data_IF_855284262321
#
_entry.id   IF_855284262321
#
_cell.length_a   1.000
_cell.length_b   1.000
_cell.length_c   1.000
_cell.angle_alpha   90.00
_cell.angle_beta   90.00
_cell.angle_gamma   90.00
#
_symmetry.space_group_name_H-M   'P 1'
#
loop_
_entity.id
_entity.type
_entity.pdbx_description
1 polymer ?
#
# COMPACT_ATOMS: atom_id res chain seq x y z
N UNK A 1 -0.80 -34.07 7.24
CA UNK A 1 0.07 -33.39 8.36
C UNK A 1 -1.74 -32.72 8.65
N UNK A 2 -2.15 -32.82 10.34
CA UNK A 2 -3.14 -31.73 10.13
C UNK A 2 -3.00 -30.19 10.41
N UNK A 3 -3.05 -29.31 10.21
CA UNK A 3 -2.95 -28.02 10.63
C UNK A 3 -2.51 -27.93 11.88
N UNK A 4 -1.57 -27.12 12.19
CA UNK A 4 -1.35 -27.03 13.76
C UNK A 4 -2.37 -26.04 14.52
N UNK A 5 -2.95 -27.12 15.72
CA UNK A 5 -3.82 -26.00 16.89
C UNK A 5 -3.08 -24.68 17.22
N UNK A 6 -1.65 -24.52 17.06
CA UNK A 6 -1.03 -23.62 18.06
C UNK A 6 -1.09 -22.25 16.54
N UNK A 7 -1.42 -22.37 15.68
CA UNK A 7 -1.96 -21.20 14.66
C UNK A 7 -3.42 -20.74 15.10
N UNK A 8 -3.07 -19.64 14.73
CA UNK A 8 -5.06 -18.73 15.15
C UNK A 8 -5.84 -19.24 13.38
N UNK A 9 -6.74 -19.77 13.94
CA UNK A 9 -7.59 -19.74 12.35
C UNK A 9 -8.64 -18.60 11.89
N UNK A 10 -7.32 -17.77 11.50
CA UNK A 10 -7.29 -16.16 11.18
C UNK A 10 -7.97 -16.73 9.22
N UNK A 11 -7.77 -17.91 9.00
CA UNK A 11 -7.34 -18.10 7.45
C UNK A 11 -8.18 -19.38 7.29
N UNK A 12 -8.88 -19.52 6.30
CA UNK A 12 -9.24 -20.77 6.31
C UNK A 12 -8.45 -21.68 5.43
N UNK A 13 -7.48 -22.38 5.65
CA UNK A 13 -5.73 -22.83 5.15
C UNK A 13 -6.53 -24.14 4.31
N UNK A 14 -5.74 -24.38 3.12
CA UNK A 14 -6.14 -25.53 2.41
C UNK A 14 -5.05 -26.55 3.11
N UNK A 15 -5.40 -27.42 3.11
CA UNK A 15 -4.14 -28.93 3.76
C UNK A 15 -3.29 -29.29 2.63
N UNK A 16 -2.03 -28.42 1.84
CA UNK A 16 -1.39 -28.77 1.42
C UNK A 16 -0.15 -28.20 2.02
N UNK A 17 0.74 -28.09 1.87
CA UNK A 17 2.40 -27.93 2.83
C UNK A 17 2.54 -27.73 1.50
N UNK A 18 3.57 -26.85 1.05
CA UNK A 18 4.75 -26.32 0.03
C UNK A 18 6.22 -26.64 0.77
N UNK A 19 6.90 -27.05 0.12
CA UNK A 19 8.22 -27.21 0.53
C UNK A 19 9.36 -26.56 -0.43
N UNK A 20 9.13 -26.16 -1.19
CA UNK A 20 10.13 -25.18 -2.53
C UNK A 20 8.97 -24.64 -3.49
N UNK A 21 9.85 -24.22 -3.88
CA UNK A 21 8.75 -23.24 -5.39
C UNK A 21 10.42 -22.70 -6.64
N UNK A 22 9.49 -23.37 -7.48
CA UNK A 22 10.73 -22.26 -8.88
C UNK A 22 9.60 -21.65 -10.12
N UNK A 23 10.32 -20.81 -10.34
CA UNK A 23 8.99 -19.84 -11.14
C UNK A 23 7.95 -19.68 -10.73
N UNK A 24 6.98 -20.32 -11.73
CA UNK A 24 5.56 -20.48 -11.83
C UNK A 24 4.88 -21.34 -11.12
N UNK A 25 6.04 -22.39 -10.56
CA UNK A 25 5.49 -23.81 -9.98
C UNK A 25 5.93 -23.67 -8.17
N UNK A 26 5.04 -24.07 -7.74
CA UNK A 26 5.20 -24.79 -6.29
C UNK A 26 5.14 -26.32 -6.03
N UNK A 27 5.82 -27.09 -5.51
CA UNK A 27 5.86 -28.33 -5.12
C UNK A 27 5.38 -28.33 -3.89
N UNK A 28 4.46 -29.68 -3.14
CA UNK A 28 3.78 -30.03 -1.83
C UNK A 28 5.24 -30.96 -1.65
N UNK A 29 5.06 -31.38 0.06
CA UNK A 29 5.30 -32.66 0.77
C UNK A 29 5.41 -33.61 -0.01
N UNK A 30 4.41 -34.04 -0.76
CA UNK A 30 3.97 -35.07 -1.39
C UNK A 30 4.92 -35.32 -3.04
N UNK A 31 5.42 -34.22 -3.28
CA UNK A 31 6.48 -34.39 -4.82
C UNK A 31 5.50 -33.59 -5.50
N UNK A 32 4.42 -32.83 -5.35
CA UNK A 32 2.97 -33.15 -6.10
C UNK A 32 3.62 -31.18 -6.41
N UNK A 33 3.87 -30.79 -8.14
CA UNK A 33 3.71 -29.94 -8.51
C UNK A 33 2.33 -28.93 -9.28
N UNK A 34 2.38 -27.92 -8.93
CA UNK A 34 1.32 -27.27 -8.61
C UNK A 34 1.58 -25.88 -9.05
N UNK A 35 0.45 -25.25 -10.47
CA UNK A 35 1.05 -24.01 -11.24
C UNK A 35 0.62 -22.63 -10.08
N UNK A 36 1.27 -22.36 -9.68
CA UNK A 36 0.63 -21.26 -8.59
C UNK A 36 0.20 -20.07 -9.41
N UNK A 37 -1.20 -19.40 -10.05
CA UNK A 37 -1.40 -18.23 -10.37
C UNK A 37 -1.91 -17.24 -9.17
N UNK A 38 -1.55 -17.58 -7.97
CA UNK A 38 -2.23 -16.49 -6.76
C UNK A 38 -0.76 -15.88 -6.71
N UNK A 39 0.32 -16.81 -6.76
CA UNK A 39 1.77 -15.65 -6.77
C UNK A 39 1.57 -15.12 -5.07
N UNK A 40 1.17 -15.61 -4.43
CA UNK A 40 1.13 -15.47 -2.66
C UNK A 40 0.55 -13.75 -3.04
N UNK A 41 -0.67 -13.83 -3.41
CA UNK A 41 -1.75 -12.85 -3.60
C UNK A 41 -1.26 -11.18 -4.06
N UNK A 42 -0.25 -11.76 -5.86
CA UNK A 42 -0.06 -11.03 -6.57
C UNK A 42 1.65 -10.77 -5.82
N UNK A 43 1.95 -10.77 -5.12
CA UNK A 43 3.60 -10.57 -4.39
C UNK A 43 4.67 -11.06 -4.78
N UNK A 44 4.71 -12.65 -5.47
CA UNK A 44 5.96 -13.25 -5.88
C UNK A 44 5.88 -12.74 -7.54
N UNK A 45 6.27 -11.23 -7.93
CA UNK A 45 5.78 -10.69 -9.22
C UNK A 45 7.02 -11.71 -9.87
N UNK A 46 8.20 -12.06 -9.49
CA UNK A 46 9.05 -12.53 -10.38
C UNK A 46 9.23 -14.08 -10.32
N UNK A 47 8.02 -14.74 -9.98
CA UNK A 47 8.30 -16.02 -9.51
C UNK A 47 8.76 -16.67 -8.11
N UNK A 48 9.13 -17.73 -8.04
CA UNK A 48 9.49 -17.97 -6.91
C UNK A 48 11.04 -18.54 -7.04
N UNK A 49 11.72 -18.41 -6.12
CA UNK A 49 12.80 -18.67 -5.65
C UNK A 49 14.19 -17.93 -7.39
N UNK A 50 13.73 -16.77 -7.66
CA UNK A 50 14.30 -16.26 -8.68
C UNK A 50 15.56 -16.13 -8.42
N UNK A 51 16.31 -16.01 -9.59
CA UNK A 51 17.94 -16.27 -8.93
C UNK A 51 19.06 -15.66 -8.42
N UNK A 52 18.49 -13.95 -9.47
CA UNK A 52 18.92 -12.78 -8.88
C UNK A 52 18.50 -12.54 -7.79
N UNK A 53 17.36 -12.39 -6.82
CA UNK A 53 16.87 -12.18 -5.68
C UNK A 53 16.98 -12.77 -4.57
N UNK A 54 17.83 -14.48 -4.86
CA UNK A 54 17.99 -15.60 -4.16
C UNK A 54 19.46 -15.20 -3.73
N UNK A 55 20.38 -14.73 -5.47
CA UNK A 55 21.81 -14.31 -4.86
C UNK A 55 22.34 -13.20 -4.02
N UNK A 56 21.43 -11.90 -4.42
CA UNK A 56 20.97 -10.82 -3.80
C UNK A 56 21.10 -10.73 -1.74
N UNK A 57 20.06 -11.89 -1.68
CA UNK A 57 19.69 -12.16 -0.45
C UNK A 57 20.62 -13.02 0.56
N UNK A 58 21.23 -13.98 -0.05
CA UNK A 58 22.58 -14.26 0.05
C UNK A 58 23.27 -14.01 0.42
N UNK A 59 24.06 -12.58 -0.17
CA UNK A 59 25.07 -11.73 -0.40
C UNK A 59 24.49 -11.00 0.66
N UNK A 60 23.56 -10.23 0.63
CA UNK A 60 23.46 -9.26 2.15
C UNK A 60 23.22 -10.11 3.05
N UNK A 61 22.43 -11.12 3.36
CA UNK A 61 22.04 -12.01 4.72
C UNK A 61 23.90 -11.97 5.36
N UNK A 62 25.13 -11.66 4.32
CA UNK A 62 26.26 -12.14 5.12
C UNK A 62 26.90 -10.80 5.78
N UNK A 63 26.55 -9.81 5.31
CA UNK A 63 27.23 -8.50 5.76
C UNK A 63 26.13 -7.88 6.83
N UNK A 64 25.04 -6.97 6.85
CA UNK A 64 24.19 -6.46 7.76
C UNK A 64 22.74 -6.69 7.45
N UNK A 65 22.11 -6.88 8.72
CA UNK A 65 20.66 -7.38 8.73
C UNK A 65 19.84 -5.96 9.26
N UNK A 66 20.36 -5.61 9.83
CA UNK A 66 19.73 -4.15 10.86
C UNK A 66 20.61 -2.96 10.93
N UNK A 67 20.24 -1.43 10.86
CA UNK A 67 20.86 -0.63 11.66
C UNK A 67 20.10 0.91 12.47
N UNK A 68 18.82 0.52 12.43
CA UNK A 68 17.73 1.66 12.45
C UNK A 68 18.04 2.78 11.16
N UNK A 69 16.78 3.26 11.67
CA UNK A 69 16.91 4.52 10.46
C UNK A 69 17.77 6.01 10.99
N UNK A 70 18.16 5.44 11.91
CA UNK A 70 19.16 6.94 12.65
C UNK A 70 20.71 7.03 11.61
N UNK A 71 20.75 5.87 10.81
CA UNK A 71 21.84 5.78 9.91
C UNK A 71 21.19 5.37 8.58
N UNK A 72 22.05 6.13 8.01
CA UNK A 72 22.49 5.89 6.21
C UNK A 72 22.24 4.34 5.77
N UNK A 73 20.97 4.29 4.48
CA UNK A 73 21.02 2.60 4.45
C UNK A 73 21.20 2.86 3.03
N UNK A 74 22.32 2.57 2.72
CA UNK A 74 22.50 2.83 1.31
C UNK A 74 21.87 2.03 0.23
N UNK A 75 21.43 0.61 0.25
CA UNK A 75 20.49 0.30 -0.10
C UNK A 75 18.99 0.79 -0.61
N UNK A 76 18.93 1.30 0.47
CA UNK A 76 17.38 2.17 0.38
C UNK A 76 17.32 3.41 -0.04
N UNK A 77 18.73 4.31 -0.08
CA UNK A 77 18.93 5.61 -0.74
C UNK A 77 18.80 5.18 -2.03
N UNK A 78 19.28 4.12 -2.27
CA UNK A 78 19.65 3.44 -4.23
C UNK A 78 18.33 2.92 -4.73
N UNK A 79 16.75 2.91 -3.90
CA UNK A 79 15.95 1.92 -4.21
C UNK A 79 15.07 3.43 -4.44
N UNK A 80 15.25 4.48 -3.27
CA UNK A 80 14.46 5.66 -3.24
C UNK A 80 14.47 6.73 -4.48
N UNK A 81 15.66 6.34 -4.47
CA UNK A 81 16.36 7.30 -6.18
C UNK A 81 15.51 6.56 -7.48
N UNK A 82 15.34 5.72 -7.89
CA UNK A 82 15.07 4.56 -8.64
C UNK A 82 13.42 4.77 -8.28
N UNK A 83 12.59 4.99 -7.99
CA UNK A 83 11.28 4.84 -7.44
C UNK A 83 11.37 5.98 -7.71
N UNK A 84 11.88 7.48 -7.13
CA UNK A 84 11.61 9.09 -7.84
C UNK A 84 11.65 8.69 -8.97
N UNK A 85 12.90 8.61 -9.70
CA UNK A 85 13.19 9.27 -11.09
C UNK A 85 12.18 8.13 -12.11
N UNK A 86 10.69 7.24 -11.64
CA UNK A 86 10.07 6.86 -12.42
C UNK A 86 8.98 6.73 -12.10
N UNK A 87 8.78 8.18 -11.17
CA UNK A 87 7.21 8.00 -10.81
C UNK A 87 6.89 10.13 -10.70
N UNK A 88 6.07 10.46 -10.26
CA UNK A 88 5.16 11.46 -10.25
C UNK A 88 5.58 12.14 -8.19
N UNK A 89 6.48 11.56 -7.64
CA UNK A 89 6.55 11.28 -6.18
C UNK A 89 8.60 11.84 -6.31
N UNK A 90 8.13 12.67 -5.18
CA UNK A 90 9.94 13.35 -4.61
C UNK A 90 10.79 12.54 -3.42
N UNK A 91 9.43 12.02 -2.49
CA UNK A 91 10.27 11.57 -1.42
C UNK A 91 9.50 10.30 -1.16
N UNK A 92 10.20 9.17 -0.66
CA UNK A 92 9.76 7.84 -0.21
C UNK A 92 10.07 7.84 1.30
N UNK A 93 9.09 6.90 1.70
CA UNK A 93 9.21 6.32 3.27
C UNK A 93 9.17 4.86 3.63
N UNK A 94 10.00 3.93 3.74
CA UNK A 94 10.16 2.55 3.71
C UNK A 94 9.17 1.95 4.50
N UNK A 95 8.44 1.73 5.13
CA UNK A 95 7.89 0.22 6.18
C UNK A 95 7.79 -1.25 5.35
N UNK A 96 6.96 -1.88 6.55
CA UNK A 96 7.34 -3.95 6.63
C UNK A 96 6.04 -4.47 5.40
N UNK A 97 5.00 -3.41 4.80
CA UNK A 97 3.55 -3.85 4.42
C UNK A 97 3.03 -3.31 4.45
N UNK A 98 2.30 -3.62 3.12
CA UNK A 98 0.94 -2.74 2.45
C UNK A 98 -0.45 -1.61 3.68
N UNK A 99 0.18 -2.57 4.53
CA UNK A 99 -1.30 -1.98 5.99
C UNK A 99 -0.59 -0.47 5.86
N UNK A 100 1.26 -1.22 5.97
CA UNK A 100 1.86 0.30 6.95
C UNK A 100 1.64 1.52 6.06
N UNK A 101 2.56 0.93 4.62
CA UNK A 101 2.21 1.58 3.48
C UNK A 101 0.32 2.68 3.61
N UNK A 102 -0.25 1.72 3.42
CA UNK A 102 -1.64 2.81 3.31
C UNK A 102 -2.10 4.15 4.55
N UNK A 103 -1.66 3.18 5.79
CA UNK A 103 -1.86 3.83 7.12
C UNK A 103 -0.79 5.03 7.14
N UNK A 104 0.33 4.67 6.75
CA UNK A 104 1.48 5.77 6.37
C UNK A 104 0.82 6.57 5.13
N UNK A 105 0.29 6.70 4.69
CA UNK A 105 -0.04 7.52 3.21
C UNK A 105 -1.67 7.99 4.00
N UNK A 106 -2.35 7.27 4.74
CA UNK A 106 -3.16 8.66 5.47
C UNK A 106 -3.25 9.28 6.31
N UNK A 107 -1.93 9.14 7.06
CA UNK A 107 -0.94 9.45 7.96
C UNK A 107 -0.50 10.62 7.36
N UNK A 108 0.56 10.79 6.43
CA UNK A 108 1.02 11.92 5.57
C UNK A 108 -0.39 12.85 5.15
N UNK A 109 -1.34 12.38 4.45
CA UNK A 109 -2.72 13.34 3.74
C UNK A 109 -3.25 14.07 4.84
N UNK A 110 -3.20 13.24 5.76
CA UNK A 110 -4.40 14.58 7.40
C UNK A 110 -2.66 14.97 7.64
N UNK A 111 -1.75 15.09 8.14
CA UNK A 111 -0.58 15.82 8.38
C UNK A 111 0.33 17.01 7.53
N UNK A 112 -0.34 16.96 6.54
CA UNK A 112 -0.26 17.91 5.67
C UNK A 112 -1.52 18.53 5.40
N UNK A 113 -2.50 18.64 5.65
CA UNK A 113 -4.12 19.30 5.88
C UNK A 113 -3.79 20.05 7.10
N UNK A 114 -3.20 19.22 7.90
CA UNK A 114 -3.14 20.23 8.90
C UNK A 114 -2.34 21.11 9.49
N UNK A 115 -1.05 21.00 8.81
CA UNK A 115 0.78 21.73 8.12
C UNK A 115 -0.07 23.18 7.56
N UNK A 116 -0.82 22.96 6.63
CA UNK A 116 -2.05 23.88 5.93
C UNK A 116 -2.79 25.14 6.13
N UNK A 117 -3.35 24.72 7.46
CA UNK A 117 -3.73 25.39 7.82
C UNK A 117 -5.34 24.13 7.93
N UNK A 118 -5.62 23.15 7.48
CA UNK A 118 -6.48 22.68 7.09
C UNK A 118 -6.91 22.01 8.47
N UNK A 119 -6.58 22.18 9.69
CA UNK A 119 -7.36 21.38 10.93
C UNK A 119 -8.56 20.35 11.13
N UNK A 120 -9.67 20.80 10.29
CA UNK A 120 -10.97 20.10 10.47
C UNK A 120 -10.71 18.70 9.43
N UNK A 121 -9.30 19.03 7.99
CA UNK A 121 -9.86 18.27 6.88
C UNK A 121 -9.18 16.46 7.68
N UNK A 122 -9.73 16.33 8.00
CA UNK A 122 -9.56 14.47 8.61
C UNK A 122 -9.96 13.47 7.93
N UNK A 123 -11.12 13.60 6.96
CA UNK A 123 -11.89 13.06 6.26
C UNK A 123 -11.07 12.30 5.05
N UNK A 124 -11.29 10.49 5.18
CA UNK A 124 -10.68 10.03 3.88
C UNK A 124 -11.38 9.95 3.15
N UNK A 125 -11.95 9.94 1.95
CA UNK A 125 -13.32 9.46 1.20
C UNK A 125 -12.51 8.02 0.55
N UNK A 126 -12.86 6.95 0.49
CA UNK A 126 -12.85 5.43 -0.07
C UNK A 126 -13.71 5.33 -0.67
N UNK A 127 -13.61 4.25 -1.70
CA UNK A 127 -14.79 3.90 -2.88
C UNK A 127 -15.42 2.17 -2.02
N UNK A 128 -16.52 1.81 -2.51
CA UNK A 128 -17.22 0.22 -2.06
C UNK A 128 -16.22 -0.57 -2.72
N UNK A 129 -16.24 -1.81 -2.21
CA UNK A 129 -15.71 -3.04 -2.66
C UNK A 129 -13.54 -2.97 -2.53
N UNK A 130 -13.28 -1.57 -2.08
CA UNK A 130 -11.75 -1.25 -1.95
C UNK A 130 -11.31 -2.35 -1.02
N UNK A 131 -10.32 -2.26 -1.01
CA UNK A 131 -9.42 -3.16 0.05
C UNK A 131 -7.71 -2.94 0.44
N UNK A 132 -7.86 -1.97 1.69
CA UNK A 132 -6.06 -1.04 2.05
C UNK A 132 -5.70 -1.80 3.29
N UNK A 133 -5.84 -2.79 3.63
CA UNK A 133 -5.22 -3.44 4.57
C UNK A 133 -6.33 -4.14 5.79
N UNK A 134 -5.51 -4.37 7.12
CA UNK A 134 -6.58 -5.07 8.05
C UNK A 134 -5.77 -4.83 9.42
N UNK A 135 -5.30 -3.33 9.89
CA UNK A 135 -5.37 -2.05 10.81
C UNK A 135 -6.52 -1.70 11.07
N UNK A 136 -6.30 -1.41 12.52
CA UNK A 136 -8.03 -0.60 12.29
C UNK A 136 -8.38 0.47 11.96
N UNK A 137 -7.63 1.46 11.53
CA UNK A 137 -7.90 2.52 10.34
C UNK A 137 -8.16 1.74 9.35
N UNK A 138 -7.69 0.79 8.64
CA UNK A 138 -7.68 0.43 7.17
C UNK A 138 -8.79 -0.84 7.00
N UNK A 139 -9.05 -1.33 8.70
CA UNK A 139 -10.75 -2.01 8.11
C UNK A 139 -11.55 -0.96 8.79
N UNK A 140 -11.64 0.57 9.01
CA UNK A 140 -12.42 1.28 8.49
C UNK A 140 -12.35 2.07 7.19
N UNK A 141 -11.30 1.83 6.39
CA UNK A 141 -11.25 2.30 4.89
C UNK A 141 -11.86 1.56 3.97
N UNK A 142 -11.76 -0.30 4.55
CA UNK A 142 -12.55 -0.64 3.95
C UNK A 142 -13.56 -1.26 3.70
N UNK A 143 -14.68 -0.68 2.59
CA UNK A 143 -16.32 -0.79 2.88
C UNK A 143 -16.65 -2.33 3.24
N UNK A 144 -16.18 -3.09 4.20
CA UNK A 144 -16.52 -4.26 4.40
C UNK A 144 -17.18 -4.91 6.29
N UNK A 145 -17.99 -4.26 6.15
CA UNK A 145 -19.11 -4.44 7.67
C UNK A 145 -18.28 -5.67 8.42
N UNK A 146 -17.96 -7.17 7.97
CA UNK A 146 -17.86 -8.41 8.46
C UNK A 146 -16.37 -8.29 8.74
N UNK A 147 -15.58 -7.33 8.19
CA UNK A 147 -14.60 -7.15 8.68
C UNK A 147 -14.08 -6.61 9.80
N UNK A 148 -14.86 -5.54 10.34
CA UNK A 148 -15.15 -4.43 11.79
C UNK A 148 -15.67 -5.54 13.01
N UNK A 149 -16.48 -6.19 12.81
CA UNK A 149 -17.12 -6.84 13.33
C UNK A 149 -16.53 -7.55 15.12
N UNK A 150 -16.72 -7.56 15.93
CA UNK A 150 -15.63 -7.40 17.37
C UNK A 150 -14.54 -6.70 17.49
N UNK A 151 -14.35 -5.73 16.87
CA UNK A 151 -13.11 -5.15 16.89
C UNK A 151 -13.30 -3.69 17.43
N UNK A 152 -14.51 -3.65 18.03
CA UNK A 152 -14.98 -1.83 19.16
C UNK A 152 -15.25 -1.07 17.78
N UNK A 153 -15.42 0.09 18.35
CA UNK A 153 -15.45 0.93 17.69
C UNK A 153 -14.76 1.28 16.25
N UNK A 154 -15.31 1.55 15.27
CA UNK A 154 -14.29 1.66 14.19
C UNK A 154 -13.53 3.60 13.91
N UNK A 155 -12.38 3.04 13.20
CA UNK A 155 -11.86 4.82 13.30
C UNK A 155 -12.68 5.47 12.38
N UNK A 156 -12.87 6.83 13.38
CA UNK A 156 -13.14 7.90 12.49
C UNK A 156 -12.51 8.31 11.07
N UNK A 157 -13.52 9.34 10.40
CA UNK A 157 -12.71 9.83 9.58
C UNK A 157 -12.47 9.19 7.99
N UNK A 158 -13.34 8.33 7.89
CA UNK A 158 -13.33 7.32 6.39
C UNK A 158 -14.61 7.86 6.18
N UNK A 159 -15.05 7.54 4.77
CA UNK A 159 -16.29 7.95 4.39
C UNK A 159 -16.38 6.83 2.59
N UNK A 160 -17.16 6.34 2.33
CA UNK A 160 -17.02 5.09 1.39
C UNK A 160 -18.70 6.10 0.24
N UNK A 161 -17.92 6.09 -1.04
CA UNK A 161 -18.62 6.19 -2.41
C UNK A 161 -18.70 5.34 -3.12
N UNK A 162 -20.01 4.88 -4.17
CA UNK A 162 -19.45 4.03 -5.14
C UNK A 162 -18.52 3.70 -5.77
N UNK A 163 -17.78 2.52 -5.75
CA UNK A 163 -17.00 2.76 -6.91
C UNK A 163 -17.42 2.66 -8.76
N UNK A 164 -16.91 4.28 -9.16
CA UNK A 164 -16.90 4.19 -10.44
C UNK A 164 -18.15 5.63 -10.76
N UNK A 165 -18.62 5.39 -9.46
CA UNK A 165 -19.70 6.78 -9.35
C UNK A 165 -19.39 8.18 -8.81
N UNK A 166 -19.14 9.19 -9.79
CA UNK A 166 -18.34 10.61 -9.50
C UNK A 166 -20.13 11.45 -8.99
N UNK A 167 -21.09 10.64 -9.08
CA UNK A 167 -21.95 11.77 -8.31
C UNK A 167 -22.26 11.62 -6.82
N UNK A 168 -21.70 9.99 -6.94
CA UNK A 168 -21.62 9.72 -4.96
C UNK A 168 -20.62 10.53 -4.67
N UNK A 169 -19.35 10.37 -5.18
CA UNK A 169 -18.51 11.50 -4.71
C UNK A 169 -18.72 12.75 -4.44
N UNK A 170 -19.24 13.31 -5.25
CA UNK A 170 -19.75 14.92 -5.52
C UNK A 170 -20.42 15.53 -4.23
N UNK A 171 -21.50 14.50 -4.00
CA UNK A 171 -22.25 14.48 -2.64
C UNK A 171 -21.49 14.48 -1.24
N UNK A 172 -20.23 14.22 -1.45
CA UNK A 172 -19.77 13.98 0.02
C UNK A 172 -18.39 15.12 0.27
N UNK A 173 -17.80 15.22 -1.07
CA UNK A 173 -16.55 15.88 -1.43
C UNK A 173 -16.29 17.47 -0.45
N UNK A 174 -15.85 17.69 0.60
CA UNK A 174 -15.43 19.19 1.05
C UNK A 174 -14.60 19.35 1.79
N UNK A 175 -14.61 20.73 2.03
CA UNK A 175 -13.45 21.08 3.03
C UNK A 175 -13.07 20.14 4.16
N UNK A 176 -13.87 19.48 4.68
CA UNK A 176 -13.25 18.59 5.82
C UNK A 176 -12.53 17.50 5.23
N UNK A 177 -12.33 16.87 4.34
CA UNK A 177 -11.70 16.12 3.07
C UNK A 177 -10.04 16.30 3.00
N UNK A 178 -9.67 15.47 3.47
CA UNK A 178 -8.16 15.68 3.43
C UNK A 178 -7.65 15.07 2.02
N UNK A 179 -7.95 14.00 1.73
CA UNK A 179 -7.88 12.83 0.23
C UNK A 179 -8.44 11.65 0.03
N UNK A 180 -8.72 11.49 -0.96
CA UNK A 180 -9.39 10.40 -1.82
C UNK A 180 -8.69 9.61 -1.88
N UNK A 181 -8.54 8.52 -1.04
CA UNK A 181 -7.98 7.02 -1.17
C UNK A 181 -8.53 5.92 -2.10
N UNK A 182 -7.72 5.95 -3.26
CA UNK A 182 -8.36 4.54 -4.45
C UNK A 182 -7.33 3.57 -4.73
N UNK A 183 -7.93 2.43 -4.95
CA UNK A 183 -6.93 1.24 -6.20
C UNK A 183 -7.14 1.75 -7.28
N UNK A 184 -5.92 1.81 -8.45
CA UNK A 184 -6.85 1.94 -9.80
C UNK A 184 -7.45 0.98 -10.34
N UNK A 185 -6.68 -0.22 -9.56
CA UNK A 185 -8.11 -1.98 -10.55
C UNK A 185 -7.91 -2.22 -8.92
N UNK A 186 -9.22 -1.92 -8.66
CA UNK A 186 -9.63 -3.00 -7.26
C UNK A 186 -9.00 -4.77 -7.40
N UNK A 187 -7.88 -5.07 -6.33
CA UNK A 187 -8.34 -6.80 -6.53
C UNK A 187 -9.01 -7.52 -6.03
N UNK A 188 -9.21 -6.85 -4.15
CA UNK A 188 -9.82 -8.24 -3.33
C UNK A 188 -11.46 -7.91 -3.93
N UNK A 189 -11.69 -6.56 -4.59
CA UNK A 189 -13.05 -6.96 -5.09
C UNK A 189 -13.37 -6.67 -6.42
N UNK A 190 -12.56 -8.39 -6.61
CA UNK A 190 -12.86 -8.80 -8.32
C UNK A 190 -11.98 -8.13 -9.17
N UNK A 191 -10.97 -8.08 -9.34
CA UNK A 191 -10.18 -7.56 -10.20
C UNK A 191 -10.87 -6.32 -11.26
N UNK A 192 -11.43 -5.60 -10.41
CA UNK A 192 -11.92 -4.18 -11.03
C UNK A 192 -11.74 -3.05 -11.49
N UNK A 193 -11.26 -2.95 -12.72
CA UNK A 193 -10.54 -1.52 -13.53
C UNK A 193 -11.54 -0.93 -13.05
N UNK A 194 -10.93 0.44 -13.21
CA UNK A 194 -11.77 1.95 -12.97
C UNK A 194 -12.63 2.03 -14.40
N UNK A 195 -13.60 2.50 -14.48
CA UNK A 195 -14.18 2.85 -15.39
C UNK A 195 -13.24 3.62 -16.12
N UNK A 196 -13.62 4.43 -17.58
CA UNK A 196 -12.84 5.00 -18.55
C UNK A 196 -12.89 6.32 -17.70
N UNK A 197 -11.49 7.00 -17.37
CA UNK A 197 -11.32 8.74 -17.55
C UNK A 197 -11.78 8.66 -15.70
N UNK A 198 -12.19 7.69 -14.93
CA UNK A 198 -12.70 7.60 -13.45
C UNK A 198 -11.51 8.45 -12.80
N UNK A 199 -10.11 7.52 -12.84
CA UNK A 199 -9.11 8.77 -11.88
C UNK A 199 -8.94 9.91 -12.52
N UNK A 200 -8.78 10.38 -13.83
CA UNK A 200 -8.71 11.62 -13.98
C UNK A 200 -9.75 12.45 -13.17
N UNK A 201 -11.30 12.06 -13.27
CA UNK A 201 -12.21 12.69 -12.66
C UNK A 201 -11.67 12.97 -11.49
N UNK A 202 -11.64 11.82 -10.45
CA UNK A 202 -11.00 11.95 -8.80
C UNK A 202 -9.80 12.70 -8.51
N UNK A 203 -9.23 12.58 -9.84
CA UNK A 203 -7.63 13.72 -9.44
C UNK A 203 -7.99 15.04 -9.70
N UNK A 204 -8.69 15.15 -10.29
CA UNK A 204 -9.32 16.67 -10.68
C UNK A 204 -10.41 17.23 -9.67
N UNK A 205 -11.20 16.67 -9.05
CA UNK A 205 -12.33 16.52 -7.94
C UNK A 205 -11.58 17.35 -6.59
N UNK A 206 -10.28 16.21 -6.06
CA UNK A 206 -9.73 16.54 -5.24
C UNK A 206 -8.68 17.29 -5.22
N UNK A 207 -8.16 18.25 -6.40
CA UNK A 207 -7.49 19.52 -6.51
C UNK A 207 -8.50 20.26 -6.48
N UNK A 208 -9.81 20.66 -7.52
CA UNK A 208 -10.50 21.48 -7.14
C UNK A 208 -10.99 21.64 -5.52
N UNK A 209 -10.97 20.48 -4.59
CA UNK A 209 -11.39 20.52 -3.26
C UNK A 209 -10.28 21.29 -2.47
N UNK A 210 -9.02 21.26 -3.22
CA UNK A 210 -7.98 20.82 -2.30
C UNK A 210 -7.51 19.82 -1.59
N UNK A 211 -8.38 18.98 -1.60
CA UNK A 211 -7.65 17.31 -1.15
C UNK A 211 -6.31 16.66 -1.66
N UNK A 212 -6.20 15.59 -1.38
CA UNK A 212 -4.96 15.15 -1.72
C UNK A 212 -5.42 14.09 -2.70
N UNK A 213 -5.04 13.55 -3.48
CA UNK A 213 -5.09 11.93 -4.55
C UNK A 213 -4.17 11.09 -3.43
N UNK A 214 -4.51 9.60 -2.89
CA UNK A 214 -3.96 8.54 -2.58
C UNK A 214 -4.25 7.85 -3.78
N UNK A 215 -3.41 6.94 -3.87
CA UNK A 215 -3.02 5.83 -5.09
C UNK A 215 -2.48 4.85 -4.73
N UNK A 216 -3.67 3.81 -4.16
CA UNK A 216 -3.31 2.37 -3.61
C UNK A 216 -3.02 1.87 -4.71
N UNK A 217 -1.49 1.67 -4.71
CA UNK A 217 -0.50 0.63 -5.76
C UNK A 217 0.20 -0.71 -4.94
N UNK A 218 -0.70 -0.62 -4.09
CA UNK A 218 0.17 -2.27 -3.05
C UNK A 218 -0.39 -3.55 -3.33
N UNK A 219 -1.20 -3.69 -4.82
CA UNK A 219 -1.61 -5.01 -5.27
C UNK A 219 -0.93 -4.57 -6.89
N UNK A 220 -1.36 -3.76 -7.34
CA UNK A 220 -1.20 -3.15 -9.37
C UNK A 220 -0.13 -2.35 -9.59
N UNK A 221 1.08 -2.08 -8.77
CA UNK A 221 2.07 -1.04 -9.12
C UNK A 221 3.22 -2.51 -9.16
N UNK A 222 3.94 -1.85 -9.79
CA UNK A 222 5.23 -2.72 -9.57
C UNK A 222 5.12 -3.51 -10.70
N UNK A 223 4.72 -3.15 -12.04
CA UNK A 223 4.87 -3.51 -13.08
C UNK A 223 3.16 -4.21 -13.89
N UNK A 224 2.78 -4.93 -12.35
CA UNK A 224 1.21 -5.63 -12.72
C UNK A 224 0.02 -5.46 -13.49
N UNK A 225 0.11 -3.87 -13.49
CA UNK A 225 -0.92 -3.43 -14.82
C UNK A 225 -0.16 -3.43 -15.78
N UNK A 226 1.44 -3.50 -16.18
CA UNK A 226 1.81 -3.50 -17.43
C UNK A 226 2.43 -1.95 -17.87
N UNK A 227 2.24 -0.94 -16.57
CA UNK A 227 3.03 0.26 -16.60
C UNK A 227 3.43 -0.09 -15.37
N UNK A 228 4.38 0.98 -14.75
CA UNK A 228 5.57 0.20 -13.74
C UNK A 228 4.48 0.44 -12.52
N UNK A 229 3.78 1.74 -12.57
CA UNK A 229 2.84 2.26 -12.02
C UNK A 229 1.45 1.94 -12.61
N UNK A 230 0.45 1.73 -12.00
CA UNK A 230 -0.72 1.99 -12.62
C UNK A 230 -1.68 3.23 -13.06
N UNK A 231 -1.12 4.19 -12.34
CA UNK A 231 -1.83 5.64 -12.48
C UNK A 231 -1.44 5.99 -13.63
N UNK A 232 0.05 5.89 -14.03
CA UNK A 232 0.50 6.13 -15.29
C UNK A 232 -0.07 5.90 -16.28
N UNK A 233 -1.09 4.82 -16.44
CA UNK A 233 -2.12 4.43 -17.89
C UNK A 233 -3.15 5.71 -18.04
N UNK A 234 -3.61 6.62 -16.86
CA UNK A 234 -4.92 7.40 -16.78
C UNK A 234 -4.15 8.48 -17.11
N UNK A 235 -3.32 9.41 -16.91
CA UNK A 235 -2.36 10.17 -17.53
C UNK A 235 -2.32 11.41 -15.90
N UNK A 236 -2.52 10.70 -14.48
CA UNK A 236 -2.72 11.27 -13.62
C UNK A 236 -1.57 11.24 -12.70
N UNK A 237 -1.56 12.24 -11.72
CA UNK A 237 -0.20 12.23 -10.65
C UNK A 237 -0.89 12.29 -9.45
N UNK A 238 -0.82 11.07 -8.55
CA UNK A 238 -1.48 11.54 -7.68
C UNK A 238 -0.33 12.16 -6.69
N UNK A 239 -0.95 12.44 -5.51
CA UNK A 239 -0.02 13.31 -4.47
C UNK A 239 0.66 12.18 -3.72
N UNK A 240 -0.26 10.96 -3.54
CA UNK A 240 0.76 10.31 -2.59
C UNK A 240 0.15 8.57 -2.78
N UNK A 241 1.71 7.81 -3.26
CA UNK A 241 1.39 6.40 -3.41
C UNK A 241 1.68 5.20 -2.43
N UNK A 242 0.71 4.23 -2.19
CA UNK A 242 1.69 3.15 -1.60
C UNK A 242 1.93 2.39 -2.06
N UNK A 243 2.97 1.60 -1.84
CA UNK A 243 3.57 0.46 -2.26
C UNK A 243 3.72 -0.95 -1.74
N UNK A 244 3.73 -1.63 -1.84
CA UNK A 244 4.27 -2.97 -1.27
C UNK A 244 4.17 -4.11 -1.76
N UNK A 245 4.06 -5.98 -1.57
CA UNK A 245 3.66 -6.77 -2.63
C UNK A 245 4.86 -6.74 -3.54
N UNK A 246 4.31 -6.49 -5.23
CA UNK A 246 5.18 -6.71 -6.05
C UNK A 246 6.76 -5.97 -5.79
N UNK A 247 6.77 -4.85 -4.59
CA UNK A 247 8.19 -4.11 -4.74
C UNK A 247 8.85 -4.67 -4.20
N UNK A 248 8.40 -5.95 -3.07
CA UNK A 248 10.13 -6.48 -2.67
C UNK A 248 10.20 -8.29 -3.34
N UNK A 249 9.16 -8.44 -4.33
CA UNK A 249 8.82 -9.92 -5.10
C UNK A 249 9.04 -11.06 -3.97
N UNK A 250 8.57 -10.83 -2.94
CA UNK A 250 8.42 -12.39 -2.08
C UNK A 250 8.83 -11.63 -0.95
N UNK A 251 9.30 -10.63 -0.66
CA UNK A 251 10.65 -10.86 1.11
C UNK A 251 9.54 -8.94 1.13
N UNK A 252 9.44 -9.22 2.66
CA UNK A 252 8.38 -7.88 3.30
C UNK A 252 8.57 -6.48 3.26
N UNK A 253 7.97 -5.98 2.59
CA UNK A 253 8.42 -4.47 2.35
C UNK A 253 7.05 -4.16 2.01
N UNK A 254 6.70 -2.55 2.29
CA UNK A 254 5.99 -1.26 1.94
C UNK A 254 7.03 -0.26 1.44
N UNK A 255 6.28 0.63 0.70
CA UNK A 255 6.79 2.18 1.07
C UNK A 255 5.86 3.33 0.60
N UNK A 256 5.24 4.25 1.00
CA UNK A 256 4.93 5.52 1.21
C UNK A 256 5.53 6.43 0.15
N UNK A 257 4.97 6.95 -0.59
CA UNK A 257 5.87 7.90 -2.07
C UNK A 257 4.93 9.15 -2.20
N UNK A 258 5.44 10.30 -1.77
CA UNK A 258 4.94 11.93 -2.07
C UNK A 258 5.56 12.27 -2.68
N UNK A 259 4.62 13.43 -3.20
CA UNK A 259 5.16 15.03 -3.35
C UNK A 259 5.68 15.60 -2.47
N UNK A 260 7.18 16.16 -2.60
CA UNK A 260 7.88 16.88 -2.15
C UNK A 260 7.53 17.85 -0.91
N UNK A 261 5.93 18.95 -1.45
CA UNK A 261 5.41 19.36 -0.67
C UNK A 261 4.75 18.74 0.69
N UNK A 262 4.16 17.73 0.02
CA UNK A 262 3.32 16.32 0.94
C UNK A 262 3.82 15.71 1.93
N UNK A 263 5.39 14.68 1.09
CA UNK A 263 6.26 14.40 2.16
C UNK A 263 6.81 15.28 3.36
N UNK A 264 7.31 16.73 2.81
CA UNK A 264 7.87 17.09 3.93
C UNK A 264 7.15 17.74 4.84
N UNK A 265 5.94 17.51 4.94
CA UNK A 265 4.89 18.20 5.87
C UNK A 265 4.92 17.22 7.27
N UNK A 266 5.53 15.71 7.09
CA UNK A 266 6.06 14.92 8.50
C UNK A 266 7.81 15.44 9.18
N UNK A 267 7.67 16.05 9.73
CA UNK A 267 8.57 16.48 10.01
C UNK A 267 9.34 15.31 11.11
N UNK A 268 10.46 15.65 11.20
CA UNK A 268 11.49 15.08 12.54
C UNK A 268 11.25 15.13 14.48
N UNK A 269 9.58 15.61 14.27
CA UNK A 269 9.22 15.64 15.87
C UNK A 269 8.51 14.43 16.32
N UNK A 270 8.77 13.37 15.82
CA UNK A 270 8.25 12.69 16.03
C UNK A 270 9.38 11.51 16.57
N UNK A 271 10.70 11.38 16.20
CA UNK A 271 12.02 10.97 16.46
C UNK A 271 12.13 11.51 18.15
N UNK A 272 12.22 9.98 18.60
CA UNK A 272 12.46 10.39 20.47
C UNK A 272 12.83 11.05 21.25
N UNK A 273 12.03 12.11 22.43
CA UNK A 273 12.90 12.89 22.99
C UNK A 273 14.45 12.86 22.75
N UNK A 274 15.54 13.63 22.17
CA UNK A 274 16.79 13.60 22.25
C UNK A 274 17.17 14.04 23.79
N UNK A 275 18.08 12.95 24.09
CA UNK A 275 18.33 13.02 25.81
C UNK A 275 18.86 13.80 26.13
N UNK A 276 18.83 15.20 25.61
CA UNK A 276 19.81 16.49 26.01
C UNK A 276 19.12 18.08 26.02
N UNK A 277 17.80 17.74 26.13
CA UNK A 277 16.99 19.43 26.35
C UNK A 277 16.79 19.05 27.29
N UNK A 278 17.47 18.85 28.24
CA UNK A 278 17.60 19.12 29.65
C UNK A 278 19.07 19.56 30.57
#
# INVERSE_FOLDING_TARGET
MTISPSIMTTYGRIDIAFTHGEGSFLVAEDGKKYLDYASGIAVNAFGHCHPKLVEALQDQASKLWHTSNLYRILEQETVAEKLVANSCADRVFFCNSGAEATEGAVKVARRYAWANGGKERTEIICATGAFHGRTLAMLAANDRPLFREGFGPSAQGFTHVEWGDIESLKQVIGKHVAAILVEPVQGEGGARKAPEGYLKLLNDIAKENGSLLISDEVQIGMGRSGTLFAYQKEDIEPDIIALAKGLGGGFPVGAVMAKAEVGDAICLLYTSPRPRDS
#
